data_IF_189751780758
#
_entry.id   IF_189751780758
#
_cell.length_a   1.000
_cell.length_b   1.000
_cell.length_c   1.000
_cell.angle_alpha   90.00
_cell.angle_beta   90.00
_cell.angle_gamma   90.00
#
_symmetry.space_group_name_H-M   'P 1'
#
loop_
_entity.id
_entity.type
_entity.pdbx_description
1 polymer ?
#
# COMPACT_ATOMS: atom_id res chain seq x y z
N UNK A 1 -12.43 -19.67 24.96
CA UNK A 1 -12.27 -19.68 23.63
C UNK A 1 -13.31 -18.84 23.39
N UNK A 2 -14.31 -17.95 23.56
CA UNK A 2 -15.52 -17.24 22.67
C UNK A 2 -14.69 -15.62 22.98
N UNK A 3 -14.11 -15.68 24.75
CA UNK A 3 -13.59 -14.19 24.65
C UNK A 3 -12.59 -13.83 23.72
N UNK A 4 -11.64 -14.97 22.89
CA UNK A 4 -10.49 -14.47 22.59
C UNK A 4 -10.48 -14.33 21.28
N UNK A 5 -11.87 -15.24 20.71
CA UNK A 5 -12.25 -15.33 18.91
C UNK A 5 -13.22 -13.48 19.53
N UNK A 6 -13.96 -13.28 20.09
CA UNK A 6 -14.59 -11.49 20.15
C UNK A 6 -14.00 -10.92 19.74
N UNK A 7 -12.53 -11.11 21.17
CA UNK A 7 -11.45 -10.42 20.93
C UNK A 7 -10.62 -9.91 19.83
N UNK A 8 -10.58 -11.45 18.67
CA UNK A 8 -9.90 -11.00 17.73
C UNK A 8 -10.64 -9.86 16.73
N UNK A 9 -12.15 -10.94 16.56
CA UNK A 9 -13.09 -9.83 15.78
C UNK A 9 -12.98 -8.51 16.24
N UNK A 10 -13.64 -7.99 17.00
CA UNK A 10 -13.36 -6.56 17.28
C UNK A 10 -12.67 -5.96 17.11
N UNK A 11 -10.73 -6.26 17.30
CA UNK A 11 -9.74 -5.79 16.84
C UNK A 11 -9.35 -5.77 15.10
N UNK A 12 -9.86 -6.91 14.81
CA UNK A 12 -9.57 -6.71 13.18
C UNK A 12 -10.57 -5.88 12.80
N UNK A 13 -11.94 -5.87 13.53
CA UNK A 13 -12.73 -4.94 12.31
C UNK A 13 -12.18 -3.70 12.57
N UNK A 14 -11.98 -2.99 14.37
CA UNK A 14 -11.32 -1.55 14.53
C UNK A 14 -10.20 -1.63 13.41
N UNK A 15 -9.50 -2.43 13.24
CA UNK A 15 -8.07 -2.28 12.41
C UNK A 15 -8.94 -1.62 10.58
N UNK A 16 -9.60 -2.41 10.67
CA UNK A 16 -10.39 -2.42 9.28
C UNK A 16 -11.31 -0.67 8.72
N UNK A 17 -11.62 -0.23 10.31
CA UNK A 17 -12.48 0.81 10.48
C UNK A 17 -11.38 1.59 10.22
N UNK A 18 -10.07 1.97 10.82
CA UNK A 18 -9.28 2.39 10.80
C UNK A 18 -8.45 2.81 9.73
N UNK A 19 -8.32 1.94 8.92
CA UNK A 19 -7.98 1.74 7.47
C UNK A 19 -8.80 2.50 6.14
N UNK A 20 -10.06 2.11 6.27
CA UNK A 20 -11.56 2.84 5.78
C UNK A 20 -11.35 4.27 6.22
N UNK A 21 -11.20 4.78 7.36
CA UNK A 21 -11.15 6.40 7.89
C UNK A 21 -9.92 6.61 7.14
N UNK A 22 -8.58 6.26 7.15
CA UNK A 22 -7.47 6.75 7.02
C UNK A 22 -7.51 7.09 5.07
N UNK A 23 -7.61 6.28 4.35
CA UNK A 23 -8.01 6.62 3.05
C UNK A 23 -9.01 7.76 3.06
N UNK A 24 -9.88 7.99 3.22
CA UNK A 24 -10.81 8.93 3.43
C UNK A 24 -10.14 10.61 3.77
N UNK A 25 -9.92 10.14 4.62
CA UNK A 25 -9.29 11.72 5.71
C UNK A 25 -7.61 11.70 5.42
N UNK A 26 -6.95 11.09 4.90
CA UNK A 26 -5.26 11.58 4.84
C UNK A 26 -5.14 12.28 3.26
N UNK A 27 -4.42 13.32 3.46
CA UNK A 27 -4.06 14.27 2.17
C UNK A 27 -3.34 13.88 1.32
N UNK A 28 -2.44 12.85 1.48
CA UNK A 28 -1.14 12.79 1.00
C UNK A 28 -1.54 10.82 0.53
N UNK A 29 -1.14 10.62 -0.48
CA UNK A 29 -1.63 9.84 -1.22
C UNK A 29 -0.77 8.48 -0.89
N UNK A 30 0.67 8.48 -0.51
CA UNK A 30 1.70 7.69 0.03
C UNK A 30 1.54 7.11 1.40
N UNK A 31 0.88 8.13 2.24
CA UNK A 31 0.58 8.05 3.32
C UNK A 31 -0.96 6.66 3.31
N UNK A 32 -1.81 7.40 2.92
CA UNK A 32 -2.93 6.66 2.35
C UNK A 32 -2.90 5.17 1.82
N UNK A 33 -1.38 4.85 1.17
CA UNK A 33 -1.12 3.81 0.79
C UNK A 33 -0.52 2.90 1.74
N UNK A 34 0.34 3.57 2.38
CA UNK A 34 0.86 2.50 3.62
C UNK A 34 -0.05 2.46 5.00
N UNK A 35 -0.85 3.46 5.06
CA UNK A 35 -2.22 2.84 5.80
C UNK A 35 -3.16 1.79 5.47
N UNK A 36 -2.91 1.89 4.64
CA UNK A 36 -4.54 0.54 3.77
C UNK A 36 -3.53 -0.81 3.05
N UNK A 37 -1.66 -0.73 3.28
CA UNK A 37 -1.54 -1.75 3.13
C UNK A 37 -0.98 -2.41 4.34
N UNK A 38 -0.72 -1.95 5.50
CA UNK A 38 -0.56 -2.55 6.91
C UNK A 38 -1.62 -2.72 7.94
N UNK A 39 -2.43 -1.72 7.60
CA UNK A 39 -3.49 -2.02 8.78
C UNK A 39 -4.67 -2.82 8.10
N UNK A 40 -4.81 -2.61 6.68
CA UNK A 40 -5.67 -3.69 6.06
C UNK A 40 -5.25 -4.94 6.20
N UNK A 41 -3.99 -5.46 5.77
CA UNK A 41 -3.50 -6.82 5.87
C UNK A 41 -3.55 -7.46 7.23
N UNK A 42 -3.14 -6.61 8.17
CA UNK A 42 -3.07 -7.23 9.37
C UNK A 42 -4.66 -6.91 9.85
N UNK A 43 -5.98 -6.24 9.86
CA UNK A 43 -7.17 -6.81 10.19
C UNK A 43 -7.10 -8.20 9.57
N UNK A 44 -7.70 -7.89 7.93
CA UNK A 44 -7.67 -9.48 7.39
C UNK A 44 -7.25 -10.30 7.95
N UNK A 45 -5.84 -10.38 8.50
CA UNK A 45 -5.43 -11.77 9.25
C UNK A 45 -5.94 -11.80 10.58
N UNK A 46 -6.08 -11.05 11.01
CA UNK A 46 -7.09 -11.19 12.43
C UNK A 46 -8.36 -11.86 12.45
N UNK A 47 -9.25 -11.58 11.69
CA UNK A 47 -10.67 -11.50 10.96
C UNK A 47 -10.41 -13.16 10.54
N UNK A 48 -9.29 -13.29 9.61
CA UNK A 48 -9.26 -14.84 9.38
C UNK A 48 -8.82 -15.64 10.06
N UNK A 49 -8.11 -15.12 11.40
CA UNK A 49 -7.30 -16.22 12.27
C UNK A 49 -8.44 -16.15 13.24
N UNK A 50 -9.41 -15.61 13.73
CA UNK A 50 -10.92 -15.21 14.20
C UNK A 50 -11.94 -16.47 13.86
N UNK A 51 -11.91 -16.41 12.64
CA UNK A 51 -12.38 -17.60 11.64
C UNK A 51 -12.14 -19.12 11.68
N UNK A 52 -10.87 -18.98 11.92
CA UNK A 52 -9.95 -20.42 11.97
C UNK A 52 -10.30 -21.08 13.07
N UNK A 53 -10.30 -19.93 14.17
CA UNK A 53 -10.12 -20.55 16.01
C UNK A 53 -12.05 -21.05 15.83
N UNK A 54 -12.92 -20.30 15.59
CA UNK A 54 -14.37 -20.50 15.70
C UNK A 54 -14.88 -22.16 14.78
N UNK A 55 -14.46 -22.20 13.59
CA UNK A 55 -14.51 -23.39 12.95
C UNK A 55 -14.11 -24.55 13.33
N UNK A 56 -12.71 -24.26 13.65
CA UNK A 56 -12.16 -25.59 14.24
C UNK A 56 -11.81 -26.22 13.16
N UNK A 57 -12.22 -26.48 12.08
CA UNK A 57 -12.28 -27.57 10.95
C UNK A 57 -10.79 -26.94 10.03
N UNK A 58 -9.94 -28.43 9.90
CA UNK A 58 -8.99 -28.33 9.29
C UNK A 58 -9.21 -27.66 7.85
N UNK A 59 -9.71 -27.91 7.26
CA UNK A 59 -10.57 -26.99 5.41
C UNK A 59 -10.07 -25.78 5.62
N UNK A 60 -11.01 -25.12 6.37
CA UNK A 60 -10.98 -23.83 7.17
C UNK A 60 -9.69 -23.21 8.03
N UNK A 61 -8.72 -23.88 8.38
CA UNK A 61 -7.31 -23.36 9.16
C UNK A 61 -6.70 -23.14 7.82
N UNK A 62 -6.63 -24.37 7.02
CA UNK A 62 -5.83 -24.09 5.73
C UNK A 62 -5.60 -23.10 5.00
N UNK A 63 -7.40 -23.24 4.31
CA UNK A 63 -7.64 -21.80 3.63
C UNK A 63 -7.38 -20.69 4.19
N UNK A 64 -7.61 -20.24 5.38
CA UNK A 64 -7.22 -19.19 6.21
C UNK A 64 -5.44 -18.30 6.01
N UNK A 65 -4.61 -19.86 6.85
CA UNK A 65 -3.52 -19.48 6.66
C UNK A 65 -2.92 -19.09 4.92
N UNK A 66 -3.31 -20.19 3.96
CA UNK A 66 -2.97 -20.16 2.80
C UNK A 66 -2.96 -18.27 2.43
N UNK A 67 -4.45 -17.83 2.61
CA UNK A 67 -5.43 -16.63 1.87
C UNK A 67 -4.10 -15.79 2.84
N UNK A 68 -3.88 -15.76 4.31
CA UNK A 68 -3.24 -14.65 4.99
C UNK A 68 -1.87 -14.62 4.37
N UNK A 69 -1.33 -15.69 3.91
CA UNK A 69 0.23 -15.40 3.37
C UNK A 69 0.13 -15.18 2.26
N UNK A 70 -0.69 -15.11 0.89
CA UNK A 70 -0.77 -15.28 -0.23
C UNK A 70 -1.08 -13.62 -0.10
N UNK A 71 -2.40 -13.08 1.17
CA UNK A 71 -1.73 -11.18 1.26
C UNK A 71 -0.37 -10.61 1.50
N UNK A 72 -0.03 -11.09 2.12
CA UNK A 72 1.01 -11.08 3.09
C UNK A 72 2.59 -10.45 1.73
N UNK A 73 1.89 -11.81 1.22
CA UNK A 73 3.27 -11.71 -0.11
C UNK A 73 2.80 -10.44 -1.02
N UNK A 74 1.52 -10.62 -1.58
CA UNK A 74 1.14 -9.71 -2.53
C UNK A 74 0.90 -8.03 -2.36
N UNK A 75 0.53 -7.93 -1.28
CA UNK A 75 0.45 -6.76 -0.56
C UNK A 75 1.44 -5.97 -0.60
N UNK A 76 3.06 -6.66 -0.13
CA UNK A 76 3.91 -5.47 -0.40
C UNK A 76 4.54 -5.38 -1.84
N UNK A 77 4.14 -6.31 -2.64
CA UNK A 77 4.01 -6.07 -4.21
C UNK A 77 3.65 -5.00 -4.55
N UNK A 78 1.85 -4.95 -4.41
CA UNK A 78 1.11 -4.02 -5.35
C UNK A 78 1.09 -2.42 -4.45
N UNK A 79 1.86 -2.43 -3.68
CA UNK A 79 1.91 -1.22 -3.03
C UNK A 79 3.44 -0.27 -3.42
N UNK A 80 4.01 -1.46 -3.87
CA UNK A 80 5.78 -1.07 -4.10
C UNK A 80 5.06 -0.40 -5.56
N UNK A 81 4.78 -1.17 -6.58
CA UNK A 81 4.14 -0.79 -7.99
C UNK A 81 3.12 0.68 -7.61
N UNK A 82 2.47 0.27 -6.83
CA UNK A 82 1.58 2.02 -7.10
C UNK A 82 2.42 2.44 -6.51
N UNK A 83 3.53 2.84 -5.60
CA UNK A 83 3.91 3.82 -5.49
C UNK A 83 5.04 4.12 -6.87
N UNK A 84 5.48 3.56 -7.25
CA UNK A 84 6.34 3.87 -8.71
C UNK A 84 5.21 4.25 -9.77
N UNK A 85 4.13 3.89 -10.20
CA UNK A 85 3.28 4.49 -10.63
C UNK A 85 2.75 6.11 -10.56
N UNK A 86 2.25 5.97 -9.39
CA UNK A 86 2.12 7.34 -8.58
C UNK A 86 3.28 8.35 -8.43
N UNK A 87 4.42 7.71 -8.50
CA UNK A 87 5.99 8.83 -8.94
C UNK A 87 6.60 8.95 -10.28
N UNK A 88 6.01 8.25 -11.05
CA UNK A 88 5.89 8.06 -12.22
C UNK A 88 5.21 9.54 -12.93
N UNK A 89 4.31 9.49 -12.59
CA UNK A 89 2.64 10.18 -13.10
C UNK A 89 2.31 11.62 -12.33
N UNK A 90 3.95 11.93 -11.42
CA UNK A 90 4.56 13.34 -10.88
C UNK A 90 3.38 13.77 -10.13
N UNK A 91 2.02 12.75 -9.42
CA UNK A 91 1.64 13.05 -8.48
C UNK A 91 1.98 14.14 -7.72
N UNK A 92 1.13 15.33 -7.22
CA UNK A 92 1.51 16.23 -6.47
C UNK A 92 2.14 15.71 -5.14
N UNK A 93 3.10 15.86 -4.51
CA UNK A 93 3.34 15.43 -3.02
C UNK A 93 2.71 16.40 -2.16
N UNK A 94 2.67 16.20 -1.06
CA UNK A 94 1.65 17.14 0.02
C UNK A 94 3.16 18.60 0.02
N UNK A 95 2.73 20.05 -0.07
CA UNK A 95 3.52 20.61 0.19
C UNK A 95 4.66 20.91 1.52
N UNK A 96 4.40 20.01 2.32
CA UNK A 96 4.93 19.66 4.11
C UNK A 96 6.24 18.57 3.81
N UNK A 97 6.06 18.32 2.44
CA UNK A 97 7.12 16.41 2.51
C UNK A 97 8.64 17.45 2.49
N UNK A 98 9.51 17.21 3.43
CA UNK A 98 10.54 17.63 3.75
C UNK A 98 11.55 17.04 2.55
N UNK A 99 11.44 16.01 2.08
CA UNK A 99 12.48 15.47 1.21
C UNK A 99 11.98 14.78 0.21
N UNK A 100 12.73 15.06 -0.90
CA UNK A 100 12.31 14.33 -2.32
C UNK A 100 13.73 14.03 -3.62
N UNK A 101 14.34 13.47 -2.28
CA UNK A 101 15.50 12.48 -2.96
C UNK A 101 15.53 12.57 -4.45
N UNK A 102 14.24 12.01 -4.96
CA UNK A 102 13.77 11.02 -6.22
C UNK A 102 13.70 12.02 -7.23
N UNK A 103 13.26 13.60 -6.91
CA UNK A 103 13.23 14.53 -7.75
C UNK A 103 14.48 14.93 -8.82
N UNK A 104 15.72 14.68 -7.52
CA UNK A 104 17.00 15.40 -8.31
C UNK A 104 17.57 14.35 -9.41
N UNK A 105 16.73 12.93 -8.88
CA UNK A 105 17.59 11.58 -9.57
C UNK A 105 16.80 11.98 -11.44
N UNK A 106 15.59 12.56 -11.28
CA UNK A 106 14.68 12.36 -12.69
C UNK A 106 15.01 14.01 -13.10
N UNK A 107 15.44 14.70 -12.65
CA UNK A 107 16.02 16.08 -13.05
C UNK A 107 17.16 16.60 -13.92
N UNK A 108 18.04 15.01 -13.41
CA UNK A 108 19.41 14.64 -14.30
C UNK A 108 18.97 13.97 -15.84
N UNK A 109 17.83 13.60 -16.50
CA UNK A 109 17.11 13.03 -17.16
C UNK A 109 16.94 14.13 -18.02
N UNK A 110 17.61 14.99 -18.89
CA UNK A 110 16.35 16.45 -19.75
C UNK A 110 15.68 15.47 -20.97
N UNK A 111 14.75 15.65 -20.67
CA UNK A 111 13.22 15.46 -21.58
C UNK A 111 14.07 15.37 -23.01
N UNK A 112 13.82 14.45 -23.87
CA UNK A 112 13.99 13.93 -25.36
C UNK A 112 14.06 14.64 -26.16
N UNK A 113 12.92 15.90 -25.93
CA UNK A 113 12.50 16.73 -26.66
C UNK A 113 13.87 18.20 -26.82
N UNK A 114 14.29 18.13 -25.57
CA UNK A 114 15.15 19.15 -25.06
C UNK A 114 16.67 18.51 -25.99
N UNK A 115 16.85 17.65 -25.87
CA UNK A 115 18.25 17.13 -26.29
C UNK A 115 18.07 16.55 -28.16
N UNK A 116 16.72 16.84 -28.70
CA UNK A 116 16.45 16.99 -29.72
C UNK A 116 16.94 18.60 -30.55
N UNK A 117 16.16 19.24 -29.79
CA UNK A 117 16.42 20.68 -30.22
C UNK A 117 17.49 20.82 -30.24
N UNK A 118 18.71 21.11 -29.00
CA UNK A 118 19.91 21.36 -29.32
C UNK A 118 20.55 20.80 -30.33
N UNK A 119 19.96 19.41 -30.87
CA UNK A 119 20.89 18.90 -32.30
C UNK A 119 20.48 19.18 -33.24
N UNK A 120 19.03 19.75 -33.27
CA UNK A 120 19.15 20.23 -34.41
C UNK A 120 19.04 22.07 -34.60
N UNK A 121 19.83 22.73 -34.14
CA UNK A 121 20.32 24.30 -34.06
C UNK A 121 21.82 23.84 -33.97
N UNK A 122 22.60 22.97 -33.80
CA UNK A 122 23.96 22.62 -33.87
C UNK A 122 24.36 21.91 -35.60
N UNK A 123 23.10 21.78 -36.41
CA UNK A 123 23.34 21.35 -37.74
C UNK A 123 22.50 22.17 -38.90
N UNK A 124 22.71 23.72 -38.16
CA UNK A 124 22.20 25.07 -39.09
C UNK A 124 23.36 25.56 -38.85
#
# INVERSE_FOLDING_TARGET
MSWVIGGLLVTGAFLMFLTGLGLVRMPDIFCRMHAATKSASLGVALLLLAAALFFQETMVVTKALVTVAFIFLTAPVAASLLGRAAYARRTPLWEHSVMDEGRDHIAIRPAPEADQAARTSQNT
#
